data_IF_048835568009
#
_entry.id   IF_048835568009
#
_cell.length_a   1.000
_cell.length_b   1.000
_cell.length_c   1.000
_cell.angle_alpha   90.00
_cell.angle_beta   90.00
_cell.angle_gamma   90.00
#
_symmetry.space_group_name_H-M   'P 1'
#
loop_
_entity.id
_entity.type
_entity.pdbx_description
1 polymer ?
#
# COMPACT_ATOMS: atom_id res chain seq x y z
N UNK A 1 18.15 11.79 1.03
CA UNK A 1 17.92 12.25 1.93
C UNK A 1 16.70 11.60 2.07
N UNK A 2 15.78 11.36 2.84
CA UNK A 2 14.28 10.65 3.32
C UNK A 2 13.06 11.22 2.55
N UNK A 3 13.34 12.44 2.36
CA UNK A 3 12.26 12.93 1.71
C UNK A 3 12.24 13.01 -0.30
N UNK A 4 13.26 13.01 -0.50
CA UNK A 4 13.71 12.37 -2.12
C UNK A 4 13.01 11.09 -2.38
N UNK A 5 13.42 10.61 -1.38
CA UNK A 5 13.28 8.77 -1.88
C UNK A 5 11.17 8.58 -1.35
N UNK A 6 10.80 9.54 -0.48
CA UNK A 6 9.17 9.26 -0.16
C UNK A 6 8.45 9.97 -1.58
N UNK A 7 8.88 10.62 -2.51
CA UNK A 7 8.61 11.48 -3.06
C UNK A 7 8.37 10.77 -4.53
N UNK A 8 9.72 10.02 -4.60
CA UNK A 8 9.97 9.06 -6.20
C UNK A 8 9.26 7.77 -5.72
N UNK A 9 8.95 7.12 -4.38
CA UNK A 9 8.18 6.11 -4.57
C UNK A 9 6.55 6.88 -4.53
N UNK A 10 5.99 7.62 -3.71
CA UNK A 10 4.87 7.87 -3.89
C UNK A 10 3.95 8.37 -5.42
N UNK A 11 4.98 8.81 -6.46
CA UNK A 11 4.80 9.06 -7.67
C UNK A 11 4.24 7.76 -8.62
N UNK A 12 4.81 6.52 -7.78
CA UNK A 12 4.46 5.47 -8.32
C UNK A 12 2.93 4.77 -8.39
N UNK A 13 2.00 5.38 -7.29
CA UNK A 13 1.10 5.21 -7.17
C UNK A 13 -0.35 5.83 -8.54
N UNK A 14 0.56 7.16 -8.14
CA UNK A 14 -0.91 8.22 -9.54
C UNK A 14 -0.32 7.74 -11.24
N UNK A 15 0.86 7.17 -11.16
CA UNK A 15 1.95 6.28 -12.57
C UNK A 15 1.53 5.38 -12.88
N UNK A 16 1.09 4.35 -11.99
CA UNK A 16 0.45 3.12 -11.61
C UNK A 16 -0.71 3.08 -11.96
N UNK A 17 -1.48 3.92 -11.18
CA UNK A 17 -3.05 3.34 -11.56
C UNK A 17 -3.22 4.28 -12.58
N UNK A 18 -2.74 5.60 -12.98
CA UNK A 18 -2.69 6.32 -14.53
C UNK A 18 -2.42 5.54 -15.27
N UNK A 19 -1.14 4.65 -15.26
CA UNK A 19 -1.20 3.42 -16.84
C UNK A 19 -2.63 2.33 -16.74
N UNK A 20 -2.56 2.27 -15.60
CA UNK A 20 -3.94 0.85 -15.50
C UNK A 20 -5.30 1.45 -16.04
N UNK A 21 -5.41 2.88 -15.74
CA UNK A 21 -6.93 3.46 -16.50
C UNK A 21 -6.79 3.59 -17.93
N UNK A 22 -5.53 4.10 -18.61
CA UNK A 22 -5.11 4.34 -19.77
C UNK A 22 -5.29 3.17 -21.36
N UNK A 23 -5.08 2.15 -20.53
CA UNK A 23 -4.63 0.89 -21.09
C UNK A 23 -5.04 -0.42 -20.95
N UNK A 24 -5.22 -1.19 -22.06
CA UNK A 24 -6.16 -2.51 -22.32
C UNK A 24 -4.88 -3.65 -22.17
N UNK A 25 -3.73 -3.63 -22.34
CA UNK A 25 -2.77 -4.09 -22.86
C UNK A 25 -2.42 -4.89 -21.75
N UNK A 26 -2.22 -6.46 -21.62
CA UNK A 26 -1.81 -6.94 -20.58
C UNK A 26 -0.20 -6.76 -19.92
N UNK A 27 0.09 -6.79 -20.32
CA UNK A 27 1.78 -6.39 -20.25
C UNK A 27 2.19 -5.44 -20.01
N UNK A 28 1.63 -3.76 -20.28
CA UNK A 28 1.04 -2.63 -19.40
C UNK A 28 0.44 -2.93 -17.99
N UNK A 29 -0.35 -3.58 -17.92
CA UNK A 29 -0.84 -3.71 -16.74
C UNK A 29 -0.19 -4.30 -15.86
N UNK A 30 0.73 -5.24 -16.20
CA UNK A 30 1.27 -6.23 -15.30
C UNK A 30 2.70 -5.08 -14.88
N UNK A 31 3.42 -4.36 -15.85
CA UNK A 31 4.08 -3.12 -15.37
C UNK A 31 3.76 -2.72 -14.37
N UNK A 32 2.57 -1.48 -14.38
CA UNK A 32 1.76 -1.01 -13.89
C UNK A 32 1.34 -1.54 -12.59
N UNK A 33 0.56 -2.95 -11.98
CA UNK A 33 0.66 -3.43 -10.96
C UNK A 33 2.21 -3.77 -10.25
N UNK A 34 3.35 -3.96 -10.91
CA UNK A 34 4.50 -4.18 -10.43
C UNK A 34 5.11 -2.76 -9.64
N UNK A 35 4.77 -1.53 -10.82
CA UNK A 35 5.20 -0.09 -9.91
C UNK A 35 4.49 0.04 -8.35
N UNK A 36 2.91 -0.16 -8.92
CA UNK A 36 1.93 0.16 -7.45
C UNK A 36 2.55 -0.79 -6.49
N UNK A 37 2.73 -1.72 -6.58
CA UNK A 37 3.37 -3.00 -6.01
C UNK A 37 4.71 -2.24 -4.79
N UNK A 38 5.65 -2.14 -5.55
CA UNK A 38 7.05 -0.94 -5.07
C UNK A 38 6.32 -0.20 -4.23
N UNK A 39 5.82 1.02 -4.88
CA UNK A 39 5.39 1.89 -4.34
C UNK A 39 4.76 1.41 -2.53
N UNK A 40 3.70 0.77 -2.80
CA UNK A 40 2.97 0.62 -1.82
C UNK A 40 3.81 -0.19 -0.70
N UNK A 41 4.72 -1.40 -1.02
CA UNK A 41 6.09 -1.79 0.07
C UNK A 41 6.50 -0.35 0.50
N UNK A 42 7.14 0.34 0.11
CA UNK A 42 8.02 1.02 0.38
C UNK A 42 7.16 2.34 1.18
N UNK A 43 6.17 2.64 0.32
CA UNK A 43 5.25 3.91 1.11
C UNK A 43 5.09 3.26 2.85
N UNK A 44 4.85 1.93 3.20
CA UNK A 44 4.10 1.39 4.40
C UNK A 44 5.35 1.32 4.91
N UNK A 45 6.63 1.02 4.80
CA UNK A 45 7.74 1.04 5.25
C UNK A 45 8.11 2.27 6.04
N UNK A 46 7.95 3.49 4.97
CA UNK A 46 8.54 4.70 5.00
C UNK A 46 7.59 5.46 6.19
N UNK A 47 6.15 5.59 6.22
CA UNK A 47 5.13 6.11 7.06
C UNK A 47 5.57 5.15 8.66
N UNK A 48 5.94 4.11 8.52
CA UNK A 48 5.98 3.37 9.62
C UNK A 48 7.37 4.01 10.58
N UNK A 49 8.39 4.27 9.93
CA UNK A 49 9.56 5.10 10.58
C UNK A 49 9.41 6.59 10.74
N UNK A 50 8.51 6.89 9.74
CA UNK A 50 8.28 8.69 9.86
C UNK A 50 7.26 8.26 11.55
N UNK A 51 6.30 7.66 11.25
CA UNK A 51 5.42 7.92 12.50
C UNK A 51 6.46 7.89 13.98
N UNK A 52 7.24 6.19 14.01
CA UNK A 52 7.91 6.19 15.07
C UNK A 52 9.13 6.92 15.06
N UNK A 53 9.65 7.78 14.69
CA UNK A 53 10.49 8.80 15.36
C UNK A 53 9.67 9.98 15.17
N UNK A 54 8.86 10.49 14.93
CA UNK A 54 8.24 11.77 15.34
C UNK A 54 6.92 12.05 16.76
N UNK A 55 6.24 10.45 17.20
CA UNK A 55 5.75 9.47 17.75
C UNK A 55 6.75 9.73 19.47
N UNK A 56 5.66 11.08 19.95
CA UNK A 56 6.27 10.92 21.67
C UNK A 56 6.21 9.04 22.19
N UNK A 57 4.75 8.90 21.58
CA UNK A 57 4.91 7.32 22.16
C UNK A 57 4.94 6.61 21.27
N UNK A 58 5.91 5.69 20.36
CA UNK A 58 5.65 4.71 19.46
C UNK A 58 4.58 3.93 18.92
N UNK A 59 4.31 3.09 20.62
CA UNK A 59 3.45 2.36 20.35
C UNK A 59 2.01 2.99 20.08
N UNK A 60 1.62 3.80 20.42
CA UNK A 60 0.09 5.01 20.40
C UNK A 60 0.18 5.35 18.76
N UNK A 61 1.68 6.00 18.65
CA UNK A 61 1.57 6.61 16.89
C UNK A 61 1.55 5.82 16.11
N UNK A 62 1.91 4.08 16.57
CA UNK A 62 2.29 2.82 15.26
C UNK A 62 0.58 2.29 15.29
N UNK A 63 -0.09 2.31 16.36
CA UNK A 63 -1.61 2.01 16.74
C UNK A 63 -2.66 3.00 15.54
N UNK A 64 -2.27 3.90 15.73
CA UNK A 64 -3.15 5.45 15.09
C UNK A 64 -2.85 5.19 13.39
N UNK A 65 -1.65 5.14 13.26
CA UNK A 65 -1.34 4.71 11.94
C UNK A 65 -2.37 3.58 11.28
N UNK A 66 -1.78 2.18 12.14
CA UNK A 66 -2.43 1.11 11.59
C UNK A 66 -4.20 1.61 11.63
N UNK A 67 -4.94 2.00 12.56
CA UNK A 67 -6.18 2.22 12.74
C UNK A 67 -6.71 3.10 11.52
N UNK A 68 -5.77 4.15 10.83
CA UNK A 68 -5.94 5.02 9.68
C UNK A 68 -5.82 3.99 8.57
N UNK A 69 -5.22 3.11 7.98
CA UNK A 69 -4.83 1.97 6.86
C UNK A 69 -5.94 1.70 7.51
N UNK A 70 -6.86 1.02 8.09
CA UNK A 70 -7.77 0.26 8.31
C UNK A 70 -9.21 1.14 8.05
N UNK A 71 -9.26 2.46 7.86
CA UNK A 71 -10.25 2.96 7.88
C UNK A 71 -10.00 3.28 6.25
N UNK A 72 -9.18 3.27 5.94
CA UNK A 72 -8.57 3.69 4.29
C UNK A 72 -9.24 2.24 3.71
N UNK A 73 -8.78 0.74 4.34
CA UNK A 73 -9.11 -0.36 3.89
C UNK A 73 -10.58 -0.63 3.62
N UNK A 74 -11.64 -0.05 4.84
CA UNK A 74 -13.12 0.00 4.94
C UNK A 74 -13.84 1.03 4.05
N UNK A 75 -13.15 2.12 3.70
CA UNK A 75 -13.65 3.04 2.89
C UNK A 75 -13.50 3.13 1.05
N UNK A 76 -12.34 2.20 1.07
CA UNK A 76 -11.61 2.35 -0.21
C UNK A 76 -12.42 1.29 -1.19
N UNK A 77 -13.19 0.53 -1.20
CA UNK A 77 -14.29 -0.62 -2.17
C UNK A 77 -15.40 0.10 -2.24
N UNK A 78 -16.46 0.89 -1.16
CA UNK A 78 -17.37 1.77 -1.34
C UNK A 78 -16.83 2.92 -2.39
N UNK A 79 -15.84 3.99 -2.18
CA UNK A 79 -15.61 4.88 -3.05
C UNK A 79 -15.11 3.73 -5.05
N UNK A 80 -14.41 2.80 -4.60
CA UNK A 80 -14.75 2.00 -5.52
C UNK A 80 -15.85 1.62 -6.63
N UNK A 81 -16.97 1.34 -5.88
CA UNK A 81 -18.13 0.64 -5.98
C UNK A 81 -19.10 1.94 -6.93
N UNK A 82 -18.93 3.26 -5.93
CA UNK A 82 -19.47 3.83 -6.31
C UNK A 82 -19.23 4.70 -7.63
N UNK A 83 -17.95 4.53 -7.81
CA UNK A 83 -16.83 5.36 -9.21
C UNK A 83 -17.28 4.33 -10.61
N UNK A 84 -17.38 2.80 -10.36
CA UNK A 84 -17.17 1.37 -11.09
C UNK A 84 -18.85 1.38 -11.49
N UNK A 85 -19.99 2.61 -10.89
CA UNK A 85 -21.10 2.38 -11.41
C UNK A 85 -21.48 3.43 -12.94
N UNK A 86 -20.19 4.27 -12.81
CA UNK A 86 -20.06 4.87 -13.99
C UNK A 86 -19.22 4.49 -15.04
N UNK A 87 -18.20 4.30 -14.54
CA UNK A 87 -16.88 3.84 -15.27
C UNK A 87 -16.18 3.12 -14.33
N UNK A 88 -15.44 1.77 -15.43
CA UNK A 88 -14.41 0.93 -14.38
C UNK A 88 -13.07 1.93 -14.18
N UNK A 89 -12.39 2.76 -15.82
CA UNK A 89 -11.64 3.35 -15.86
C UNK A 89 -11.82 4.72 -14.77
N UNK A 90 -13.27 5.20 -14.32
CA UNK A 90 -13.54 6.35 -13.57
C UNK A 90 -13.23 5.86 -12.66
N UNK A 91 -13.15 4.59 -11.50
CA UNK A 91 -12.86 3.93 -10.55
C UNK A 91 -10.93 4.03 -10.66
N UNK A 92 -10.70 4.01 -11.60
CA UNK A 92 -9.09 3.76 -11.73
C UNK A 92 -8.52 5.22 -11.44
N UNK A 93 -8.95 5.77 -12.24
CA UNK A 93 -8.29 7.34 -11.99
C UNK A 93 -8.87 8.19 -10.73
N UNK A 94 -9.66 7.95 -10.14
CA UNK A 94 -10.19 8.52 -8.91
C UNK A 94 -8.84 7.95 -7.96
N UNK A 95 -8.36 6.70 -8.31
CA UNK A 95 -7.16 6.36 -7.24
C UNK A 95 -5.64 6.77 -7.73
N UNK A 96 -5.55 7.29 -9.10
CA UNK A 96 -4.51 7.99 -9.80
C UNK A 96 -4.77 9.59 -8.85
N UNK A 97 -5.46 9.94 -8.84
CA UNK A 97 -5.67 11.16 -8.30
C UNK A 97 -5.97 11.66 -6.86
N UNK A 98 -5.99 10.13 -5.88
CA UNK A 98 -5.69 10.27 -4.94
C UNK A 98 -4.07 10.25 -4.63
N UNK A 99 -3.73 9.33 -5.58
CA UNK A 99 -2.07 8.94 -5.28
C UNK A 99 -1.37 10.41 -5.68
N UNK A 100 -2.00 11.34 -6.74
CA UNK A 100 -1.02 12.93 -6.56
C UNK A 100 -1.58 13.57 -5.95
N UNK A 101 -2.45 13.82 -5.26
CA UNK A 101 -3.13 14.48 -3.58
C UNK A 101 -1.79 14.16 -2.55
N UNK A 102 -2.39 12.83 -2.17
CA UNK A 102 -1.19 12.50 -1.30
C UNK A 102 0.50 12.95 -1.92
N UNK A 103 0.90 12.52 -2.90
CA UNK A 103 1.96 12.95 -3.51
C UNK A 103 2.40 14.63 -3.24
N UNK A 104 1.53 15.39 -3.55
CA UNK A 104 1.60 16.84 -3.31
C UNK A 104 1.76 17.15 -2.07
N UNK A 105 0.90 16.68 -1.08
CA UNK A 105 1.07 16.34 0.24
C UNK A 105 2.46 16.65 0.96
N UNK A 106 2.66 15.18 0.61
CA UNK A 106 4.40 14.92 0.64
C UNK A 106 5.31 15.75 0.23
N UNK A 107 5.15 16.41 -0.78
CA UNK A 107 5.75 17.48 -1.53
C UNK A 107 6.07 18.87 -0.41
N UNK A 108 4.74 19.36 -0.40
CA UNK A 108 4.75 20.53 0.78
C UNK A 108 4.72 19.77 1.86
N UNK A 109 4.88 18.98 2.32
CA UNK A 109 5.15 18.79 4.23
C UNK A 109 6.80 18.52 4.47
N UNK A 110 7.15 19.97 5.21
CA UNK A 110 8.41 19.18 5.63
C UNK A 110 8.96 17.99 6.49
N UNK A 111 9.09 17.11 5.65
CA UNK A 111 9.49 15.80 5.95
C UNK A 111 10.94 16.20 6.97
N UNK A 112 11.64 16.93 7.01
CA UNK A 112 12.88 17.52 8.01
C UNK A 112 12.72 17.87 9.48
N UNK A 113 12.62 16.94 10.56
CA UNK A 113 12.90 17.67 12.04
C UNK A 113 12.83 16.35 12.57
N UNK A 114 13.32 15.02 12.45
CA UNK A 114 13.25 13.94 13.15
C UNK A 114 14.15 14.44 13.62
N UNK A 115 14.59 14.72 15.08
CA UNK A 115 15.96 15.19 15.54
C UNK A 115 17.01 13.98 14.98
N UNK A 116 17.84 14.26 14.56
CA UNK A 116 19.11 13.68 13.29
C UNK A 116 19.65 13.37 15.43
N UNK A 117 19.26 11.93 15.34
CA UNK A 117 20.07 10.90 16.04
C UNK A 117 21.42 11.06 15.26
N UNK A 118 22.10 11.76 16.21
CA UNK A 118 23.82 12.13 15.80
C UNK A 118 23.97 11.32 14.19
N UNK A 119 24.64 11.58 13.27
CA UNK A 119 25.00 11.13 12.13
C UNK A 119 25.65 9.42 12.60
N UNK A 120 24.98 8.77 12.79
CA UNK A 120 25.39 7.48 13.12
C UNK A 120 26.42 7.02 11.89
N UNK A 121 27.66 7.09 11.95
CA UNK A 121 28.59 6.72 11.47
C UNK A 121 28.30 5.62 10.50
N UNK A 122 28.21 6.09 9.21
CA UNK A 122 27.82 4.61 7.64
C UNK A 122 27.73 3.36 8.38
N UNK A 123 27.41 3.01 9.49
CA UNK A 123 27.15 1.79 9.82
C UNK A 123 27.63 0.48 9.21
N UNK A 124 28.56 0.13 8.37
CA UNK A 124 28.42 -0.96 6.99
C UNK A 124 27.30 -2.20 7.44
N UNK A 125 26.49 -2.24 6.37
CA UNK A 125 25.48 -2.97 6.05
C UNK A 125 25.83 -3.73 6.94
N UNK A 126 25.57 -5.04 8.01
CA UNK A 126 25.91 -6.56 8.52
C UNK A 126 24.62 -7.40 7.97
N UNK A 127 25.63 -7.87 6.87
CA UNK A 127 24.76 -9.13 6.26
C UNK A 127 24.57 -10.76 7.04
N UNK A 128 24.83 -10.47 8.42
CA UNK A 128 25.10 -11.74 9.14
C UNK A 128 23.59 -12.36 9.09
N UNK A 129 22.54 -11.22 9.18
CA UNK A 129 21.51 -11.78 9.35
C UNK A 129 20.61 -12.86 8.40
N UNK A 130 21.27 -12.76 7.31
CA UNK A 130 20.87 -13.69 6.12
C UNK A 130 21.08 -14.99 6.38
N UNK A 131 22.46 -15.15 7.40
CA UNK A 131 22.59 -16.75 7.52
C UNK A 131 21.98 -17.43 8.73
N UNK A 132 21.04 -16.24 9.47
CA UNK A 132 19.96 -16.27 10.65
C UNK A 132 19.17 -17.44 10.48
N UNK A 133 18.84 -18.67 10.84
CA UNK A 133 17.50 -19.46 10.15
C UNK A 133 16.29 -19.08 10.79
N UNK A 134 16.96 -17.92 11.76
CA UNK A 134 15.38 -17.85 12.46
C UNK A 134 14.72 -16.51 12.19
N UNK A 135 15.71 -15.64 11.07
CA UNK A 135 15.45 -14.62 10.10
C UNK A 135 14.58 -15.06 8.81
N UNK A 136 15.14 -16.25 8.30
CA UNK A 136 14.34 -17.44 7.14
C UNK A 136 13.37 -17.53 7.62
N UNK A 137 12.87 -18.17 8.60
CA UNK A 137 11.51 -19.14 9.40
C UNK A 137 10.96 -17.68 9.69
N UNK A 138 11.04 -16.81 10.03
CA UNK A 138 10.22 -15.58 10.20
C UNK A 138 9.69 -14.91 8.73
N UNK A 139 10.20 -14.76 8.28
CA UNK A 139 10.20 -14.09 6.79
C UNK A 139 9.44 -15.20 5.74
N UNK A 140 9.78 -16.69 6.42
CA UNK A 140 9.07 -17.72 5.41
C UNK A 140 7.40 -17.54 6.38
N UNK A 141 7.00 -17.37 7.43
CA UNK A 141 6.09 -17.05 8.03
C UNK A 141 5.24 -15.88 7.61
N UNK A 142 5.65 -14.51 7.62
CA UNK A 142 5.09 -13.67 7.17
C UNK A 142 5.04 -13.62 5.50
N UNK A 143 5.55 -14.27 4.56
CA UNK A 143 5.55 -14.44 3.45
C UNK A 143 4.06 -15.51 3.31
N UNK A 144 4.05 -16.36 3.89
CA UNK A 144 2.91 -17.26 3.59
C UNK A 144 1.77 -16.50 3.88
N UNK A 145 1.89 -15.81 5.39
CA UNK A 145 0.53 -15.36 5.90
C UNK A 145 0.06 -14.05 4.58
N UNK A 146 1.29 -13.47 3.86
CA UNK A 146 0.30 -12.43 3.28
C UNK A 146 0.20 -12.73 1.71
N UNK A 147 0.87 -14.12 1.53
CA UNK A 147 0.61 -14.51 0.37
C UNK A 147 -0.84 -15.70 0.23
N UNK A 148 -1.84 -15.90 1.33
CA UNK A 148 -3.08 -16.18 1.68
C UNK A 148 -3.71 -15.02 2.03
N UNK A 149 -3.30 -14.14 2.70
CA UNK A 149 -4.09 -13.17 3.09
C UNK A 149 -4.47 -12.63 1.33
N UNK A 150 -3.22 -11.93 0.38
CA UNK A 150 -3.63 -11.34 -0.77
C UNK A 150 -4.29 -12.48 -1.73
N UNK A 151 -4.48 -13.45 -1.50
CA UNK A 151 -5.07 -14.71 -2.44
C UNK A 151 -6.69 -14.41 -2.06
N UNK A 152 -7.09 -14.87 -0.78
CA UNK A 152 -8.26 -14.91 -0.18
C UNK A 152 -9.21 -13.34 -0.43
N UNK A 153 -8.36 -12.30 -0.77
CA UNK A 153 -8.94 -11.17 -0.48
C UNK A 153 -9.20 -10.43 -2.18
N UNK A 154 -8.09 -11.34 -3.24
CA UNK A 154 -8.10 -10.73 -4.54
C UNK A 154 -9.13 -11.86 -5.75
N UNK A 155 -9.22 -12.91 -4.49
CA UNK A 155 -10.41 -14.07 -5.23
C UNK A 155 -11.66 -14.19 -4.70
N UNK A 156 -12.09 -13.93 -3.20
CA UNK A 156 -12.93 -14.09 -3.11
C UNK A 156 -14.29 -13.21 -3.63
N UNK A 157 -14.07 -11.96 -4.54
CA UNK A 157 -15.24 -11.64 -4.89
C UNK A 157 -15.62 -12.44 -6.24
N UNK A 158 -14.27 -13.26 -6.96
CA UNK A 158 -15.25 -13.43 -8.22
C UNK A 158 -15.40 -15.06 -8.09
N UNK A 159 -15.13 -15.69 -6.58
CA UNK A 159 -15.83 -17.13 -6.25
C UNK A 159 -17.17 -16.79 -5.84
N UNK A 160 -17.17 -15.81 -5.34
CA UNK A 160 -18.57 -14.96 -4.91
C UNK A 160 -19.80 -14.71 -6.03
N UNK A 161 -18.94 -14.53 -6.74
CA UNK A 161 -20.03 -14.59 -8.64
C UNK A 161 -19.78 -15.57 -9.21
N UNK A 162 -18.61 -16.21 -9.06
CA UNK A 162 -18.98 -17.31 -9.81
C UNK A 162 -20.22 -18.77 -9.36
N UNK A 163 -20.01 -18.46 -7.92
CA UNK A 163 -20.69 -19.60 -7.19
C UNK A 163 -22.07 -19.53 -7.33
N UNK A 164 -22.99 -17.87 -7.53
CA UNK A 164 -24.04 -17.32 -6.75
C UNK A 164 -24.77 -18.00 -5.53
N UNK A 165 -23.82 -17.61 -4.90
CA UNK A 165 -24.51 -17.73 -3.47
C UNK A 165 -24.91 -16.02 -3.16
N UNK A 166 -23.86 -15.38 -3.05
CA UNK A 166 -23.95 -13.70 -3.45
C UNK A 166 -24.64 -12.66 -4.02
N UNK A 167 -25.43 -12.01 -4.43
CA UNK A 167 -25.88 -11.64 -6.21
C UNK A 167 -24.45 -10.23 -6.24
N UNK A 168 -24.27 -9.96 -7.12
CA UNK A 168 -23.29 -9.29 -7.70
C UNK A 168 -22.66 -7.89 -7.03
N UNK A 169 -23.86 -7.15 -6.35
CA UNK A 169 -22.93 -5.82 -5.76
C UNK A 169 -22.79 -5.81 -4.36
N UNK A 170 -23.51 -7.08 -3.98
CA UNK A 170 -23.01 -7.35 -2.31
C UNK A 170 -21.28 -8.39 -2.37
N UNK A 171 -21.35 -8.88 -3.41
CA UNK A 171 -20.07 -9.74 -3.41
C UNK A 171 -18.67 -8.86 -3.47
N UNK A 172 -18.80 -7.52 -3.75
CA UNK A 172 -17.74 -6.53 -3.91
C UNK A 172 -17.56 -5.51 -2.44
N UNK A 173 -18.54 -6.13 -1.63
CA UNK A 173 -18.87 -5.55 0.21
C UNK A 173 -17.87 -6.36 0.53
N UNK A 174 -17.89 -7.84 0.47
CA UNK A 174 -17.37 -9.04 1.16
C UNK A 174 -15.96 -8.38 1.51
N UNK A 175 -15.18 -8.46 0.71
CA UNK A 175 -14.13 -7.60 1.12
C UNK A 175 -13.96 -6.62 2.01
N UNK A 176 -14.86 -5.92 2.60
CA UNK A 176 -14.92 -4.71 3.26
C UNK A 176 -14.55 -5.26 4.90
N UNK A 177 -15.37 -6.58 5.14
CA UNK A 177 -15.57 -7.73 6.37
C UNK A 177 -14.45 -8.21 6.78
N UNK A 178 -13.44 -8.85 5.81
CA UNK A 178 -11.83 -9.12 6.07
C UNK A 178 -11.08 -8.51 6.13
#
# INVERSE_FOLDING_TARGET
GMKPSVLLLTIGYAVGYGIMGLTGVEILLAVAFFVVGIAKGSVINTCTILVSDHSADRTRGMNLMHSCYACGALLCPFLIAAAAKVSTELAVFLLAALGLVLWLVYAFTPLGGGKAKNAKEKQAIDWSFLRSARFWMLTGLLFFQNAAEQSVNGWMVTYFKGSGIIVGTLAAYTVTVM
#
